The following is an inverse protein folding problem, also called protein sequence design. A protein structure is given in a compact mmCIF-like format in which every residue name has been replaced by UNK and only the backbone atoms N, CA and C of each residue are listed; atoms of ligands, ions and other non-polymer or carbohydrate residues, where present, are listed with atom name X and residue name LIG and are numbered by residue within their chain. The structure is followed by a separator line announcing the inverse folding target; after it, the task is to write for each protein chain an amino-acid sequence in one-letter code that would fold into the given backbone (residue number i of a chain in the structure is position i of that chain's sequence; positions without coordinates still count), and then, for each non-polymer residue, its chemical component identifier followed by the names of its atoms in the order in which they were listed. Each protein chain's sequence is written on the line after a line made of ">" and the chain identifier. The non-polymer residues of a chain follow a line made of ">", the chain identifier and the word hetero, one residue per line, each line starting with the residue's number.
data_IF_786303862260
#
_entry.id   IF_786303862260
#
_cell.length_a   1.000
_cell.length_b   1.000
_cell.length_c   1.000
_cell.angle_alpha   90.00
_cell.angle_beta   90.00
_cell.angle_gamma   90.00
#
_symmetry.space_group_name_H-M   'P 1'
#
loop_
_entity.id
_entity.type
_entity.pdbx_description
1 polymer ?
#
# COMPACT_ATOMS: atom_id res chain seq x y z
N UNK A 1 -0.36 12.45 -28.79
CA UNK A 1 -0.87 13.33 -28.10
C UNK A 1 -1.64 12.31 -26.77
N UNK A 2 -1.44 12.17 -25.76
CA UNK A 2 -1.20 13.00 -24.36
C UNK A 2 -2.82 12.27 -24.05
N UNK A 3 -2.90 11.77 -23.26
CA UNK A 3 -2.81 11.86 -21.83
C UNK A 3 -2.49 10.33 -21.23
N UNK A 4 -1.17 10.05 -20.41
CA UNK A 4 -0.72 9.59 -19.24
C UNK A 4 -1.37 10.26 -18.70
N UNK A 5 -1.76 10.09 -17.52
CA UNK A 5 -2.08 11.10 -16.10
C UNK A 5 -1.16 10.33 -15.22
N UNK A 6 -0.07 11.03 -14.96
CA UNK A 6 1.04 11.17 -14.14
C UNK A 6 0.26 11.05 -13.00
N UNK A 7 -0.67 10.61 -12.11
CA UNK A 7 -0.89 10.90 -10.91
C UNK A 7 0.81 10.54 -10.22
N UNK A 8 1.53 11.27 -9.78
CA UNK A 8 2.97 11.27 -9.12
C UNK A 8 3.12 10.01 -8.34
N UNK A 9 3.44 8.84 -8.30
CA UNK A 9 3.81 8.04 -6.98
C UNK A 9 4.47 8.76 -5.79
N UNK A 10 3.71 8.31 -4.49
CA UNK A 10 4.50 8.55 -3.49
C UNK A 10 5.74 10.13 -3.28
N UNK A 11 4.79 10.87 -3.31
CA UNK A 11 5.42 12.25 -2.53
C UNK A 11 6.41 11.46 -1.10
N UNK A 12 7.74 11.76 -1.15
CA UNK A 12 8.75 11.41 -0.17
C UNK A 12 8.44 12.49 0.69
N UNK A 13 7.78 12.16 2.25
CA UNK A 13 7.59 13.18 3.32
C UNK A 13 8.65 14.36 3.48
N UNK A 14 8.94 15.32 2.94
CA UNK A 14 10.59 16.13 2.83
C UNK A 14 10.88 15.97 4.29
N UNK A 15 11.55 15.35 5.08
CA UNK A 15 11.96 16.05 6.18
C UNK A 15 12.94 17.59 6.08
N UNK A 16 12.96 18.72 7.37
CA UNK A 16 13.82 19.44 7.60
C UNK A 16 15.21 18.66 7.77
N UNK A 17 15.61 18.28 6.98
CA UNK A 17 17.11 17.75 7.08
C UNK A 17 17.55 17.10 5.56
N UNK A 18 16.74 17.10 4.75
CA UNK A 18 16.85 16.20 3.63
C UNK A 18 16.97 14.41 3.11
N UNK A 19 17.00 13.64 4.64
CA UNK A 19 16.26 12.64 4.60
C UNK A 19 15.14 12.11 4.33
N UNK A 20 14.78 10.71 2.99
CA UNK A 20 14.01 10.13 2.73
C UNK A 20 12.91 9.73 4.49
N UNK A 21 12.17 9.81 4.66
CA UNK A 21 11.59 8.79 5.59
C UNK A 21 10.50 8.43 5.05
N UNK A 22 10.41 6.85 5.89
CA UNK A 22 9.20 5.67 5.46
C UNK A 22 8.36 5.22 6.46
N UNK A 23 7.86 4.38 6.78
CA UNK A 23 7.52 3.70 7.59
C UNK A 23 7.60 2.39 7.49
N UNK A 24 7.96 1.83 8.52
CA UNK A 24 8.87 0.64 9.04
C UNK A 24 7.84 -0.29 9.84
N UNK A 25 8.31 -1.44 9.91
CA UNK A 25 7.45 -2.35 11.01
C UNK A 25 8.25 -2.21 12.37
N UNK A 26 7.80 -2.81 13.26
CA UNK A 26 7.82 -2.31 14.63
C UNK A 26 9.86 -2.60 14.76
N UNK A 27 10.17 -4.08 14.48
CA UNK A 27 11.66 -4.42 14.87
C UNK A 27 12.57 -4.09 13.83
N UNK A 28 12.46 -3.67 12.69
CA UNK A 28 13.42 -3.52 11.60
C UNK A 28 14.47 -1.71 12.43
N UNK A 29 14.04 -1.35 13.04
CA UNK A 29 15.13 -0.65 13.79
C UNK A 29 16.66 -1.41 14.95
N UNK A 30 15.47 -2.93 14.93
CA UNK A 30 16.52 -3.41 16.05
C UNK A 30 17.23 -4.41 14.74
N UNK A 31 16.46 -5.09 13.99
CA UNK A 31 17.14 -5.43 12.89
C UNK A 31 18.22 -4.84 12.57
N UNK A 32 18.12 -3.83 12.09
CA UNK A 32 19.31 -2.44 11.20
C UNK A 32 20.24 -2.25 12.80
N UNK A 33 20.21 -1.97 13.75
CA UNK A 33 21.39 -2.28 14.89
C UNK A 33 21.94 -3.23 15.04
N UNK A 34 21.50 -4.61 15.04
CA UNK A 34 22.04 -5.65 14.94
C UNK A 34 22.85 -6.51 13.95
N UNK A 35 22.36 -5.77 12.44
CA UNK A 35 23.54 -6.01 11.41
C UNK A 35 24.53 -4.87 11.56
N UNK A 36 24.50 -4.02 12.64
CA UNK A 36 25.52 -3.06 13.24
C UNK A 36 25.56 -1.26 12.17
N UNK A 37 24.50 -1.38 11.65
CA UNK A 37 23.78 0.21 11.27
C UNK A 37 23.55 0.82 12.10
N UNK A 38 24.35 2.09 12.74
CA UNK A 38 24.47 3.15 13.46
C UNK A 38 23.96 4.30 13.08
N UNK A 39 23.10 4.78 11.85
CA UNK A 39 22.91 5.89 11.49
C UNK A 39 21.27 6.35 11.87
N UNK A 40 20.22 4.80 11.46
CA UNK A 40 18.97 4.55 11.73
C UNK A 40 18.61 5.25 12.85
N UNK A 41 18.03 6.60 12.87
CA UNK A 41 17.31 7.11 13.92
C UNK A 41 15.39 6.69 13.35
N UNK A 42 14.70 6.35 14.28
CA UNK A 42 12.88 6.62 14.64
C UNK A 42 12.53 7.65 15.19
N UNK A 43 11.10 7.55 14.56
CA UNK A 43 10.19 8.55 15.70
C UNK A 43 8.97 7.53 15.43
N UNK A 44 7.57 8.41 16.29
CA UNK A 44 6.56 7.59 15.86
C UNK A 44 6.11 8.77 15.27
N UNK A 45 5.39 7.95 14.19
CA UNK A 45 4.26 9.20 13.62
C UNK A 45 2.61 9.53 13.95
N UNK A 46 2.42 10.92 13.98
CA UNK A 46 1.47 11.16 14.50
C UNK A 46 0.10 10.55 13.72
N UNK A 47 -0.91 10.41 13.97
CA UNK A 47 -2.26 9.48 13.76
C UNK A 47 -2.64 10.17 12.48
N UNK A 48 -3.01 11.34 11.83
CA UNK A 48 -3.13 11.72 10.78
C UNK A 48 -1.90 11.10 9.81
N UNK A 49 -0.65 12.14 10.76
CA UNK A 49 0.93 11.42 9.60
C UNK A 49 0.45 10.01 9.06
N UNK A 50 0.24 8.96 10.34
CA UNK A 50 0.75 7.56 10.07
C UNK A 50 -0.18 6.91 9.13
N UNK A 51 -1.36 7.41 8.88
CA UNK A 51 -2.67 7.65 8.12
C UNK A 51 -1.90 7.90 6.33
N UNK A 52 -1.16 8.66 6.45
CA UNK A 52 -0.63 9.22 5.56
C UNK A 52 0.96 8.63 4.61
N UNK A 53 1.43 7.82 5.93
CA UNK A 53 2.72 6.79 5.71
C UNK A 53 2.49 5.69 5.17
N UNK A 54 0.72 5.14 5.74
CA UNK A 54 0.17 3.62 5.41
C UNK A 54 0.33 3.81 3.82
N UNK A 55 -0.76 5.30 3.27
CA UNK A 55 -0.91 5.26 2.14
C UNK A 55 -0.06 5.17 1.10
N UNK A 56 1.60 6.10 1.40
CA UNK A 56 2.65 5.91 0.86
C UNK A 56 3.36 4.52 0.99
N UNK A 57 3.37 3.73 2.22
CA UNK A 57 3.74 2.12 1.80
C UNK A 57 2.65 1.24 1.06
N UNK A 58 2.00 1.62 1.04
CA UNK A 58 0.81 0.60 -0.39
C UNK A 58 1.48 1.06 -1.47
N UNK A 59 1.64 2.29 -1.80
CA UNK A 59 2.41 2.02 -2.92
C UNK A 59 3.63 1.70 -3.34
N UNK A 60 4.55 1.59 -2.14
CA UNK A 60 5.82 1.60 -2.11
C UNK A 60 5.72 -0.10 -2.50
N UNK A 61 4.90 -0.62 -1.65
CA UNK A 61 4.85 -2.40 -1.45
C UNK A 61 4.60 -2.89 -3.09
N UNK A 62 3.23 -1.93 -3.36
CA UNK A 62 2.62 -2.22 -4.79
C UNK A 62 3.36 -2.29 -5.80
N UNK A 63 4.21 -1.19 -5.90
CA UNK A 63 5.52 -0.89 -6.86
C UNK A 63 6.51 -2.19 -6.80
N UNK A 64 6.77 -2.53 -5.86
CA UNK A 64 7.68 -3.35 -5.59
C UNK A 64 7.11 -4.79 -6.09
N UNK A 65 6.24 -5.15 -5.96
CA UNK A 65 5.60 -6.34 -6.58
C UNK A 65 5.25 -6.63 -7.86
N UNK A 66 4.59 -5.27 -8.25
CA UNK A 66 4.94 -4.98 -9.67
C UNK A 66 6.10 -4.85 -10.37
N UNK A 67 6.96 -4.76 -9.84
CA UNK A 67 8.65 -4.60 -10.54
C UNK A 67 9.38 -6.32 -10.21
N UNK A 68 9.66 -6.85 -9.32
CA UNK A 68 9.87 -8.00 -8.92
C UNK A 68 8.94 -9.34 -9.35
N UNK A 69 7.74 -9.09 -9.24
CA UNK A 69 6.79 -10.44 -9.34
C UNK A 69 6.60 -11.42 -7.68
N UNK A 70 7.65 -10.97 -6.97
CA UNK A 70 7.97 -11.56 -5.56
C UNK A 70 6.96 -12.10 -4.75
N UNK A 71 6.17 -13.40 -4.95
CA UNK A 71 5.12 -13.59 -3.80
C UNK A 71 5.42 -12.92 -2.47
N UNK A 72 6.96 -12.99 -1.97
CA UNK A 72 6.85 -12.02 -0.69
C UNK A 72 6.72 -10.84 -0.55
N UNK A 73 6.26 -10.30 -1.54
CA UNK A 73 5.82 -8.66 -1.60
C UNK A 73 4.07 -8.73 -1.47
N UNK A 74 3.49 -9.81 -1.71
CA UNK A 74 1.82 -10.11 -1.25
C UNK A 74 2.08 -10.43 0.15
N UNK A 75 2.94 -10.54 0.86
CA UNK A 75 2.77 -10.56 2.65
C UNK A 75 3.10 -9.13 3.22
N UNK A 76 3.65 -8.47 2.68
CA UNK A 76 3.99 -6.88 2.74
C UNK A 76 2.86 -6.41 2.54
N UNK A 77 2.35 -6.23 1.19
CA UNK A 77 0.76 -5.94 1.11
C UNK A 77 -0.24 -6.28 2.01
N UNK A 78 -0.06 -7.48 2.55
CA UNK A 78 -1.24 -7.69 2.86
C UNK A 78 -1.01 -7.23 4.86
N UNK A 79 0.53 -7.28 4.93
CA UNK A 79 0.43 -6.49 6.27
C UNK A 79 0.07 -4.85 6.28
N UNK A 80 0.34 -3.98 5.36
CA UNK A 80 -0.46 -2.89 4.61
C UNK A 80 -1.74 -2.79 4.91
N UNK A 81 -2.63 -3.88 4.31
CA UNK A 81 -3.75 -3.92 4.22
C UNK A 81 -4.42 -3.94 5.47
N UNK A 82 -4.13 -4.76 6.66
CA UNK A 82 -4.08 -4.68 8.25
C UNK A 82 -4.24 -3.85 8.74
N UNK A 83 -3.22 -2.82 8.22
CA UNK A 83 -2.64 -1.94 9.34
C UNK A 83 -3.32 -0.69 8.87
N UNK A 84 -4.07 -0.28 7.27
CA UNK A 84 -5.23 0.58 7.14
C UNK A 84 -6.29 -0.07 7.15
N UNK A 85 -6.72 -1.09 7.39
CA UNK A 85 -8.06 -1.46 8.04
C UNK A 85 -8.34 -1.32 9.78
N UNK A 86 -6.87 -1.79 10.23
CA UNK A 86 -7.45 -1.35 11.81
C UNK A 86 -7.35 0.52 11.48
N UNK A 87 -6.58 1.21 10.76
CA UNK A 87 -6.98 2.96 10.86
C UNK A 87 -8.20 3.56 10.65
N UNK A 88 -9.14 2.37 9.86
CA UNK A 88 -10.65 2.73 9.69
C UNK A 88 -11.36 2.02 10.67
N UNK A 89 -11.08 1.44 12.23
CA UNK A 89 -11.47 0.50 12.64
C UNK A 89 -12.27 -0.70 12.43
N UNK A 90 -11.34 -1.39 11.50
CA UNK A 90 -12.36 -2.31 10.92
C UNK A 90 -11.03 -3.93 11.24
N UNK A 91 -11.31 -4.94 11.71
CA UNK A 91 -10.84 -6.19 11.82
C UNK A 91 -10.20 -6.99 10.80
N UNK A 92 -9.28 -7.39 10.48
CA UNK A 92 -8.77 -8.16 9.14
C UNK A 92 -10.37 -9.46 9.22
N UNK A 93 -10.87 -9.99 10.34
CA UNK A 93 -12.09 -10.46 10.06
C UNK A 93 -13.01 -9.66 8.93
N UNK A 94 -13.55 -8.78 9.68
CA UNK A 94 -14.04 -7.77 8.74
C UNK A 94 -13.81 -6.89 7.30
N UNK A 95 -13.36 -6.61 7.07
CA UNK A 95 -12.21 -7.11 5.88
C UNK A 95 -12.12 -7.61 4.92
N UNK A 96 -12.07 -9.21 5.25
CA UNK A 96 -12.51 -10.25 4.26
C UNK A 96 -13.96 -10.84 4.74
N UNK A 97 -14.94 -10.75 5.57
CA UNK A 97 -16.13 -10.50 5.18
C UNK A 97 -16.43 -9.36 4.26
N UNK A 98 -16.21 -8.21 4.15
CA UNK A 98 -16.46 -6.95 3.00
C UNK A 98 -16.12 -7.84 1.71
N UNK A 99 -14.23 -8.42 1.50
CA UNK A 99 -14.06 -9.36 0.43
C UNK A 99 -15.18 -10.22 0.09
N UNK A 100 -15.54 -11.07 0.68
CA UNK A 100 -16.50 -12.32 0.52
C UNK A 100 -17.57 -11.84 -0.23
N UNK A 101 -18.16 -10.87 0.64
CA UNK A 101 -19.43 -10.05 0.36
C UNK A 101 -19.51 -10.18 -1.28
N UNK A 102 -18.67 -8.85 -1.61
CA UNK A 102 -18.43 -8.40 -2.59
C UNK A 102 -17.83 -9.36 -3.84
N UNK A 103 -17.39 -10.68 -3.45
CA UNK A 103 -17.07 -11.44 -4.04
C UNK A 103 -18.30 -12.89 -4.83
N UNK A 104 -18.80 -12.65 -3.33
CA UNK A 104 -20.40 -13.10 -3.94
C UNK A 104 -21.84 -12.40 -5.15
N UNK A 105 -21.84 -10.85 -4.73
CA UNK A 105 -22.31 -9.99 -5.22
C UNK A 105 -21.93 -9.90 -7.25
N UNK A 106 -20.63 -9.94 -6.89
CA UNK A 106 -20.27 -9.43 -8.28
C UNK A 106 -19.13 -10.30 -8.89
N UNK A 107 -18.80 -11.29 -8.05
CA UNK A 107 -17.90 -12.39 -8.42
C UNK A 107 -16.66 -12.37 -7.82
N UNK A 108 -15.73 -12.83 -8.27
CA UNK A 108 -14.07 -13.13 -8.15
C UNK A 108 -13.13 -13.28 -9.80
N UNK A 109 -12.13 -13.07 -9.48
CA UNK A 109 -11.09 -13.22 -10.60
C UNK A 109 -10.89 -14.41 -10.93
N UNK A 110 -11.37 -15.57 -10.41
CA UNK A 110 -11.19 -16.77 -10.95
C UNK A 110 -11.67 -16.89 -11.91
N UNK A 111 -12.29 -16.48 -13.24
CA UNK A 111 -12.36 -16.84 -14.51
C UNK A 111 -11.83 -15.70 -15.14
N UNK A 112 -10.46 -15.48 -14.79
CA UNK A 112 -9.55 -14.08 -15.19
C UNK A 112 -10.57 -13.45 -16.89
N UNK A 113 -11.03 -12.88 -16.59
CA UNK A 113 -12.18 -11.80 -17.78
C UNK A 113 -11.36 -10.31 -17.42
N UNK A 114 -11.22 -10.70 -19.13
CA UNK A 114 -10.75 -8.96 -19.28
C UNK A 114 -12.04 -8.69 -20.34
N UNK A 115 -12.75 -7.15 -19.68
CA UNK A 115 -13.39 -6.20 -20.54
C UNK A 115 -12.95 -5.75 -21.04
N UNK A 116 -13.72 -5.16 -22.89
CA UNK A 116 -13.12 -4.61 -23.75
C UNK A 116 -14.48 -3.56 -24.06
N UNK A 117 -14.49 -2.34 -24.01
CA UNK A 117 -15.44 -1.49 -24.06
C UNK A 117 -15.21 -0.52 -25.59
N UNK A 118 -16.45 -0.43 -26.27
CA UNK A 118 -16.39 0.00 -27.66
C UNK A 118 -15.79 1.77 -27.17
N UNK A 119 -14.98 2.49 -28.01
CA UNK A 119 -14.80 3.52 -28.04
C UNK A 119 -15.56 4.36 -27.92
N UNK A 120 -15.58 5.23 -26.80
CA UNK A 120 -16.82 6.03 -26.61
C UNK A 120 -17.67 6.22 -25.51
N UNK A 121 -17.41 4.96 -25.10
CA UNK A 121 -18.55 4.61 -23.66
C UNK A 121 -17.77 5.81 -22.76
N UNK A 122 -18.13 6.79 -21.85
CA UNK A 122 -17.99 7.27 -20.69
C UNK A 122 -18.37 6.48 -19.33
N UNK A 123 -17.77 5.55 -18.13
CA UNK A 123 -18.22 5.53 -17.70
C UNK A 123 -18.04 6.18 -16.12
N UNK A 124 -18.76 7.11 -16.39
CA UNK A 124 -19.27 7.98 -15.54
C UNK A 124 -20.52 7.24 -14.61
N UNK A 125 -20.75 6.22 -14.11
CA UNK A 125 -21.35 6.20 -13.39
C UNK A 125 -20.85 4.94 -11.82
#
# INVERSE_FOLDING_TARGET
>A
MQSLDRRRGATPHPTKGGGREKLVRDRIPEIIRDAGGTDASVRAAEEGEYKALLRAKLYEEAGEYVASGDPAELADLLEVLHALAAAHDISPAELERRRAAKAGERGAFTHRLVLRLPAGVNEDK
#
